data_IF_577959192946
#
_entry.id   IF_577959192946
#
_cell.length_a   1.000
_cell.length_b   1.000
_cell.length_c   1.000
_cell.angle_alpha   90.00
_cell.angle_beta   90.00
_cell.angle_gamma   90.00
#
_symmetry.space_group_name_H-M   'P 1'
#
loop_
_entity.id
_entity.type
_entity.pdbx_description
1 polymer ?
#
# COMPACT_ATOMS: atom_id res chain seq x y z
N UNK A 1 15.91 -23.50 -58.79
CA UNK A 1 16.58 -24.02 -57.39
C UNK A 1 17.55 -23.10 -56.74
N UNK A 2 17.23 -21.83 -56.07
CA UNK A 2 17.86 -21.11 -54.94
C UNK A 2 17.00 -20.97 -53.94
N UNK A 3 17.14 -21.57 -53.10
CA UNK A 3 16.92 -21.48 -51.78
C UNK A 3 17.82 -20.33 -51.07
N UNK A 4 17.61 -18.89 -50.92
CA UNK A 4 18.22 -18.60 -50.19
C UNK A 4 18.10 -18.60 -48.30
N UNK A 5 18.91 -19.57 -48.13
CA UNK A 5 18.88 -19.62 -45.97
C UNK A 5 18.84 -18.36 -45.74
N UNK A 6 17.89 -18.00 -44.69
CA UNK A 6 17.73 -16.49 -44.05
C UNK A 6 18.23 -17.08 -42.64
N UNK A 7 19.78 -16.52 -42.31
CA UNK A 7 20.17 -17.16 -40.85
C UNK A 7 19.28 -16.60 -40.20
N UNK A 8 18.46 -16.63 -39.22
CA UNK A 8 17.81 -16.56 -38.48
C UNK A 8 18.93 -16.43 -36.86
N UNK A 9 19.37 -14.88 -36.83
CA UNK A 9 20.30 -14.87 -36.26
C UNK A 9 19.15 -14.57 -34.22
N UNK A 10 19.01 -15.64 -33.75
CA UNK A 10 18.18 -15.32 -32.29
C UNK A 10 19.11 -14.37 -31.48
N UNK A 11 18.63 -13.93 -30.74
CA UNK A 11 19.47 -12.79 -29.98
C UNK A 11 20.29 -13.64 -28.94
N UNK A 12 21.16 -13.83 -28.36
CA UNK A 12 21.47 -14.44 -27.08
C UNK A 12 20.72 -14.29 -26.21
N UNK A 13 19.94 -15.14 -25.28
CA UNK A 13 19.51 -15.22 -24.10
C UNK A 13 20.48 -14.60 -23.42
N UNK A 14 20.48 -13.56 -22.79
CA UNK A 14 21.03 -13.37 -21.35
C UNK A 14 20.30 -13.98 -20.62
N UNK A 15 21.30 -14.51 -20.32
CA UNK A 15 20.33 -15.98 -18.76
C UNK A 15 20.15 -14.92 -17.47
N UNK A 16 18.73 -15.89 -17.85
CA UNK A 16 17.54 -14.70 -16.75
C UNK A 16 18.25 -15.30 -15.40
N UNK A 17 18.89 -14.55 -15.00
CA UNK A 17 19.16 -14.51 -13.27
C UNK A 17 18.28 -14.85 -12.47
N UNK A 18 18.68 -16.06 -11.94
CA UNK A 18 17.06 -16.77 -11.38
C UNK A 18 17.63 -16.07 -10.24
N UNK A 19 16.36 -15.62 -9.62
CA UNK A 19 15.88 -15.37 -8.19
C UNK A 19 16.65 -16.15 -7.01
N UNK A 20 17.38 -15.58 -5.98
CA UNK A 20 17.81 -16.29 -4.96
C UNK A 20 16.72 -15.76 -3.71
N UNK A 21 17.81 -16.34 -2.22
CA UNK A 21 16.89 -16.41 -1.14
C UNK A 21 16.96 -14.73 -0.79
N UNK A 22 17.73 -13.86 -1.20
CA UNK A 22 18.33 -12.58 -0.65
C UNK A 22 16.84 -11.64 -1.55
N UNK A 23 16.44 -11.97 -2.85
CA UNK A 23 14.79 -11.04 -3.22
C UNK A 23 13.80 -11.41 -2.63
N UNK A 24 13.68 -12.73 -2.05
CA UNK A 24 12.73 -13.31 -1.04
C UNK A 24 12.81 -12.54 -0.09
N UNK A 25 14.22 -12.15 0.96
CA UNK A 25 14.41 -11.47 2.18
C UNK A 25 14.12 -10.23 2.11
N UNK A 26 14.36 -9.76 0.69
CA UNK A 26 14.44 -8.24 0.89
C UNK A 26 12.88 -7.98 0.58
N UNK A 27 12.28 -8.33 -0.41
CA UNK A 27 10.81 -8.26 -0.19
C UNK A 27 9.83 -8.28 0.98
N UNK A 28 9.93 -9.12 1.86
CA UNK A 28 10.52 -9.69 3.44
C UNK A 28 9.82 -8.42 4.41
N UNK A 29 11.25 -8.10 4.15
CA UNK A 29 11.52 -6.83 4.92
C UNK A 29 10.43 -5.47 4.65
N UNK A 30 10.59 -5.19 3.51
CA UNK A 30 9.87 -4.45 2.80
C UNK A 30 8.26 -4.49 3.19
N UNK A 31 7.88 -5.81 2.90
CA UNK A 31 6.35 -5.84 3.79
C UNK A 31 6.25 -5.96 5.11
N UNK A 32 7.42 -6.28 6.13
CA UNK A 32 6.88 -5.83 7.31
C UNK A 32 7.28 -4.50 7.74
N UNK A 33 8.14 -3.99 7.36
CA UNK A 33 8.26 -2.05 7.23
C UNK A 33 6.94 -1.81 6.95
N UNK A 34 6.34 -2.09 5.46
CA UNK A 34 5.20 -1.76 5.65
C UNK A 34 3.72 -2.10 6.13
N UNK A 35 3.96 -3.01 7.11
CA UNK A 35 2.81 -3.57 8.07
C UNK A 35 3.04 -2.80 9.31
N UNK A 36 4.37 -1.71 9.54
CA UNK A 36 4.70 -1.31 10.75
C UNK A 36 3.98 -1.85 12.27
N UNK A 37 3.67 -3.15 12.40
CA UNK A 37 3.67 -3.26 13.67
C UNK A 37 4.71 -3.80 15.05
N UNK A 38 5.60 -3.04 14.49
CA UNK A 38 6.92 -2.89 15.38
C UNK A 38 7.61 -1.76 15.64
N UNK A 39 8.06 -1.33 16.61
CA UNK A 39 8.90 0.21 16.66
C UNK A 39 9.99 -0.05 16.13
N UNK A 40 10.62 -1.34 16.14
CA UNK A 40 11.80 -1.49 15.20
C UNK A 40 11.83 -1.08 13.66
N UNK A 41 10.27 -1.37 13.28
CA UNK A 41 10.16 -0.45 11.28
C UNK A 41 9.64 0.40 11.21
N UNK A 42 9.52 1.21 12.28
CA UNK A 42 8.83 2.69 12.47
C UNK A 42 9.11 4.00 12.06
N UNK A 43 10.08 3.91 10.53
CA UNK A 43 10.64 4.36 10.06
C UNK A 43 9.74 5.87 9.80
N UNK A 44 10.07 6.66 11.33
CA UNK A 44 9.53 8.06 10.65
C UNK A 44 10.05 9.21 10.42
N UNK A 45 11.61 9.34 10.42
CA UNK A 45 12.30 10.57 10.36
C UNK A 45 13.79 10.12 10.49
N UNK A 46 14.98 10.73 9.63
CA UNK A 46 16.28 10.04 9.01
C UNK A 46 16.81 10.70 10.73
N UNK A 47 16.50 11.83 11.57
CA UNK A 47 16.92 12.06 12.64
C UNK A 47 17.26 11.19 13.87
N UNK A 48 15.35 11.15 13.71
CA UNK A 48 14.88 10.09 15.07
C UNK A 48 15.25 8.51 15.05
N UNK A 49 15.29 8.12 14.07
CA UNK A 49 14.84 6.70 13.67
C UNK A 49 15.91 6.16 12.43
N UNK A 50 17.35 6.98 12.31
CA UNK A 50 18.07 6.41 11.33
C UNK A 50 18.75 4.83 10.83
N UNK A 51 18.33 4.29 11.93
CA UNK A 51 18.98 2.56 11.46
C UNK A 51 17.76 2.09 10.96
N UNK A 52 16.52 2.32 11.15
CA UNK A 52 15.35 1.88 10.71
C UNK A 52 15.01 1.99 9.36
N UNK A 53 15.04 3.68 8.92
CA UNK A 53 15.22 3.98 7.79
C UNK A 53 16.22 3.74 6.87
N UNK A 54 17.45 3.47 7.59
CA UNK A 54 19.03 2.64 6.40
C UNK A 54 18.73 1.48 6.22
N UNK A 55 18.12 0.44 6.88
CA UNK A 55 17.71 -0.85 6.72
C UNK A 55 17.42 -1.45 5.41
N UNK A 56 16.16 -0.50 4.83
CA UNK A 56 15.51 -1.06 3.57
C UNK A 56 16.53 -0.51 2.02
N UNK A 57 17.02 0.59 2.53
CA UNK A 57 18.47 1.21 1.68
C UNK A 57 19.74 0.52 1.29
N UNK A 58 20.08 0.52 2.45
CA UNK A 58 20.86 -0.66 2.36
C UNK A 58 20.90 -1.98 1.30
N UNK A 59 19.57 -2.69 1.77
CA UNK A 59 19.28 -3.51 0.86
C UNK A 59 19.04 -3.31 -0.43
N UNK A 60 18.39 -1.98 -0.36
CA UNK A 60 18.17 -1.97 -2.09
C UNK A 60 19.24 -1.63 -2.71
N UNK A 61 20.36 -1.10 -2.12
CA UNK A 61 21.64 -1.06 -2.56
C UNK A 61 22.78 -2.10 -2.50
N UNK A 62 22.10 -2.80 -2.37
CA UNK A 62 23.03 -4.31 -1.91
C UNK A 62 22.28 -5.11 -3.54
N UNK A 63 20.66 -5.42 -3.44
CA UNK A 63 19.87 -5.41 -4.62
C UNK A 63 20.40 -4.56 -6.22
N UNK A 64 20.64 -2.96 -6.31
CA UNK A 64 20.94 -2.42 -7.47
C UNK A 64 22.57 -3.11 -7.44
N UNK A 65 23.29 -2.84 -7.13
CA UNK A 65 24.44 -3.35 -7.24
C UNK A 65 24.74 -5.15 -7.60
N UNK A 66 23.48 -5.83 -7.12
CA UNK A 66 23.78 -7.49 -8.01
C UNK A 66 23.43 -7.56 -8.88
N UNK A 67 21.88 -6.80 -9.01
CA UNK A 67 21.29 -6.52 -10.75
C UNK A 67 21.71 -4.99 -11.67
N UNK A 68 22.95 -5.13 -11.07
CA UNK A 68 23.77 -4.07 -12.24
C UNK A 68 22.75 -2.73 -12.45
N UNK A 69 21.88 -2.16 -12.01
CA UNK A 69 21.15 -1.16 -12.22
C UNK A 69 22.20 -0.05 -12.19
N UNK A 70 21.81 0.41 -13.59
CA UNK A 70 22.43 1.99 -14.27
C UNK A 70 21.04 3.14 -13.65
N UNK A 71 21.61 3.93 -13.17
CA UNK A 71 20.31 5.01 -12.87
C UNK A 71 20.16 5.53 -14.49
N UNK A 72 19.11 5.82 -14.79
CA UNK A 72 18.23 6.28 -16.51
C UNK A 72 17.77 7.38 -15.98
N UNK A 73 17.23 8.36 -17.04
CA UNK A 73 16.72 9.58 -17.08
C UNK A 73 15.17 9.46 -16.23
N UNK A 74 14.49 8.69 -16.29
CA UNK A 74 13.46 8.58 -15.43
C UNK A 74 13.61 8.61 -13.89
N UNK A 75 14.50 8.74 -13.27
CA UNK A 75 15.40 8.44 -12.11
C UNK A 75 15.31 9.81 -11.91
N UNK A 76 16.19 10.20 -12.68
CA UNK A 76 16.74 12.16 -12.77
C UNK A 76 15.86 12.56 -13.04
N UNK A 77 14.43 12.26 -13.64
CA UNK A 77 13.33 13.63 -13.43
C UNK A 77 13.03 13.13 -12.67
N UNK A 78 12.37 12.27 -11.79
CA UNK A 78 12.06 12.09 -10.50
C UNK A 78 12.36 13.23 -9.23
N UNK A 79 13.91 12.88 -9.21
CA UNK A 79 14.84 13.35 -8.02
C UNK A 79 15.09 14.84 -8.86
N UNK A 80 14.83 15.28 -9.90
CA UNK A 80 15.39 16.66 -10.10
C UNK A 80 13.76 17.20 -9.79
N UNK A 81 13.01 16.56 -10.56
CA UNK A 81 11.32 17.40 -10.21
C UNK A 81 10.96 17.54 -8.55
N UNK A 82 11.66 16.54 -7.59
CA UNK A 82 10.91 16.51 -6.33
C UNK A 82 11.90 17.45 -5.67
N UNK A 83 13.35 17.63 -6.06
CA UNK A 83 14.12 18.70 -5.83
C UNK A 83 13.79 19.73 -5.70
N UNK A 84 13.32 20.16 -7.28
CA UNK A 84 12.32 21.66 -7.16
C UNK A 84 11.04 21.82 -6.46
N UNK A 85 10.47 20.83 -6.37
CA UNK A 85 9.43 20.79 -5.73
C UNK A 85 9.66 21.27 -3.93
N UNK A 86 10.71 20.74 -3.51
CA UNK A 86 11.49 20.94 -2.07
C UNK A 86 11.90 22.40 -1.84
N UNK A 87 12.69 22.84 -2.66
CA UNK A 87 12.96 24.03 -2.68
C UNK A 87 11.88 25.29 -2.52
N UNK A 88 10.77 24.80 -3.57
CA UNK A 88 9.40 25.93 -3.98
C UNK A 88 9.39 26.16 -2.22
N UNK A 89 8.82 24.70 -1.90
CA UNK A 89 8.14 24.86 -0.44
C UNK A 89 9.30 25.47 0.74
N UNK A 90 10.81 25.07 0.65
CA UNK A 90 11.44 25.83 1.52
C UNK A 90 11.46 27.28 1.25
N UNK A 91 11.48 27.72 0.16
CA UNK A 91 11.38 29.08 -0.09
C UNK A 91 9.57 29.74 0.58
N UNK A 92 8.93 28.91 0.04
CA UNK A 92 7.74 29.30 0.57
C UNK A 92 7.42 29.70 2.27
N UNK A 93 8.12 28.57 3.03
CA UNK A 93 7.65 28.41 4.67
C UNK A 93 8.99 28.92 5.16
N UNK A 94 10.16 29.64 4.37
CA UNK A 94 11.47 30.22 4.66
C UNK A 94 12.17 29.22 5.82
N UNK A 95 12.11 28.21 5.42
CA UNK A 95 12.26 26.42 6.12
C UNK A 95 13.24 25.44 5.65
N UNK A 96 14.08 25.20 5.21
CA UNK A 96 15.06 24.30 5.08
C UNK A 96 15.11 22.78 5.17
N UNK A 97 14.16 22.48 4.88
CA UNK A 97 13.98 20.94 5.68
C UNK A 97 14.39 19.93 5.27
N UNK A 98 15.68 19.93 5.07
CA UNK A 98 16.92 18.40 4.51
C UNK A 98 16.32 17.26 4.62
N UNK A 99 15.92 17.14 6.02
CA UNK A 99 15.71 15.44 6.47
C UNK A 99 14.31 15.21 5.68
N UNK A 100 13.71 15.78 5.20
CA UNK A 100 12.52 15.25 4.62
C UNK A 100 12.73 15.31 3.35
N UNK A 101 13.60 15.77 2.73
CA UNK A 101 14.22 15.99 1.21
C UNK A 101 14.92 14.40 1.23
N UNK A 102 15.89 14.11 2.37
CA UNK A 102 16.26 13.16 2.04
C UNK A 102 15.56 11.83 1.96
N UNK A 103 14.22 11.74 3.03
CA UNK A 103 13.44 10.97 3.39
C UNK A 103 12.91 10.31 2.06
N UNK A 104 12.48 10.81 1.42
CA UNK A 104 11.83 11.22 0.11
C UNK A 104 13.00 10.32 -1.35
N UNK A 105 13.78 10.81 -0.88
CA UNK A 105 15.25 10.69 -2.26
C UNK A 105 15.56 9.01 -1.96
N UNK A 106 15.46 8.60 -0.34
CA UNK A 106 15.51 7.19 0.05
C UNK A 106 14.43 6.44 -0.14
N UNK A 107 13.44 6.64 -0.51
CA UNK A 107 11.94 6.16 -0.44
C UNK A 107 12.05 5.81 -2.36
N UNK A 108 12.52 7.08 -3.47
CA UNK A 108 12.73 6.66 -4.69
C UNK A 108 13.48 6.04 -5.05
N UNK A 109 14.83 6.08 -4.33
CA UNK A 109 16.22 5.14 -4.54
C UNK A 109 15.64 3.44 -4.09
N UNK A 110 14.63 3.41 -2.88
CA UNK A 110 14.35 1.83 -2.99
C UNK A 110 12.98 1.06 -3.67
N UNK A 111 12.30 2.56 -4.16
CA UNK A 111 11.51 2.01 -4.93
C UNK A 111 12.04 1.32 -6.76
N UNK A 112 12.39 2.42 -7.26
CA UNK A 112 13.56 2.33 -8.34
C UNK A 112 14.20 1.33 -8.51
N UNK A 113 15.32 0.76 -7.48
CA UNK A 113 15.83 -0.16 -7.60
C UNK A 113 15.34 -1.40 -7.16
N UNK A 114 14.15 -1.92 -6.68
CA UNK A 114 12.78 -2.79 -6.24
C UNK A 114 12.09 -3.69 -7.92
N UNK A 115 11.91 -1.48 -8.60
CA UNK A 115 11.21 -2.18 -9.87
C UNK A 115 12.24 -2.57 -10.92
N UNK A 116 13.48 -1.77 -10.87
CA UNK A 116 14.36 -2.12 -12.16
C UNK A 116 14.91 -3.90 -12.22
N UNK A 117 15.21 -4.07 -10.92
CA UNK A 117 15.46 -5.27 -10.09
C UNK A 117 14.58 -6.32 -10.65
N UNK A 118 13.69 -6.47 -10.08
CA UNK A 118 12.92 -7.61 -9.83
C UNK A 118 11.80 -7.71 -11.27
N UNK A 119 11.51 -6.61 -11.47
CA UNK A 119 10.50 -5.93 -12.27
C UNK A 119 8.99 -7.38 -11.90
N UNK A 120 8.12 -7.44 -13.02
CA UNK A 120 6.99 -8.27 -12.83
C UNK A 120 7.42 -9.76 -11.69
N UNK A 121 8.47 -9.89 -11.70
CA UNK A 121 8.52 -11.09 -10.84
C UNK A 121 8.94 -10.74 -8.78
N UNK A 122 8.53 -9.09 -8.90
CA UNK A 122 8.33 -8.79 -7.54
C UNK A 122 6.94 -9.04 -7.36
N UNK A 123 5.80 -8.97 -7.86
CA UNK A 123 4.55 -9.79 -7.36
C UNK A 123 4.49 -10.80 -7.76
N UNK A 124 5.30 -11.60 -8.04
CA UNK A 124 5.23 -13.12 -7.34
C UNK A 124 5.71 -13.17 -6.24
N UNK A 125 6.96 -12.64 -6.17
CA UNK A 125 7.89 -13.06 -4.89
C UNK A 125 6.89 -12.55 -3.45
N UNK A 126 5.95 -11.32 -3.81
CA UNK A 126 5.61 -10.61 -2.99
C UNK A 126 4.18 -11.45 -2.57
N UNK A 127 3.25 -11.74 -3.48
CA UNK A 127 2.16 -12.83 -3.07
C UNK A 127 2.71 -13.84 -2.48
N UNK A 128 3.71 -14.55 -2.67
CA UNK A 128 4.36 -15.85 -1.95
C UNK A 128 4.44 -15.57 -1.01
N UNK A 129 5.29 -14.50 -0.46
CA UNK A 129 5.46 -13.93 0.85
C UNK A 129 3.72 -14.18 1.77
N UNK A 130 3.21 -13.22 1.09
CA UNK A 130 1.49 -12.99 1.38
C UNK A 130 0.91 -14.45 1.97
N UNK A 131 1.09 -14.92 0.99
CA UNK A 131 0.52 -16.33 0.89
C UNK A 131 1.08 -16.60 2.08
N UNK A 132 2.16 -17.01 2.66
CA UNK A 132 2.73 -17.53 3.88
C UNK A 132 2.56 -16.87 5.08
N UNK A 133 2.58 -15.59 5.07
CA UNK A 133 1.85 -14.80 5.99
C UNK A 133 0.68 -14.86 6.78
N UNK A 134 -0.23 -14.90 5.75
CA UNK A 134 -1.74 -15.53 5.77
C UNK A 134 -1.70 -16.56 6.27
N UNK A 135 -1.65 -17.35 5.74
CA UNK A 135 -1.15 -19.21 6.35
C UNK A 135 -0.91 -19.21 7.98
N UNK A 136 0.34 -18.11 8.53
CA UNK A 136 0.60 -18.82 9.29
C UNK A 136 -0.81 -17.43 10.38
N UNK A 137 -1.04 -16.25 10.18
CA UNK A 137 -2.19 -15.34 10.47
C UNK A 137 -3.45 -16.37 10.97
N UNK A 138 -3.89 -17.04 9.45
CA UNK A 138 -4.86 -17.90 10.18
C UNK A 138 -4.77 -19.11 11.19
N UNK A 139 -3.64 -19.69 11.43
CA UNK A 139 -3.04 -20.39 12.43
C UNK A 139 -3.35 -19.74 13.79
N UNK A 140 -2.70 -18.71 14.19
CA UNK A 140 -2.79 -18.28 14.75
C UNK A 140 -4.01 -17.83 15.44
N UNK A 141 -4.53 -16.97 14.41
CA UNK A 141 -6.22 -16.62 14.53
C UNK A 141 -7.14 -17.42 15.14
N UNK A 142 -6.96 -19.36 14.53
CA UNK A 142 -7.86 -20.02 15.13
C UNK A 142 -7.65 -20.35 16.00
N UNK A 143 -6.44 -20.16 17.10
CA UNK A 143 -5.56 -20.92 18.16
C UNK A 143 -6.50 -19.23 19.19
N UNK A 144 -6.35 -17.57 18.63
CA UNK A 144 -6.66 -16.68 19.45
C UNK A 144 -8.23 -17.12 20.06
N UNK A 145 -9.17 -17.37 18.88
CA UNK A 145 -10.75 -18.22 18.75
C UNK A 145 -10.57 -18.98 19.99
N UNK A 146 -9.67 -20.07 20.03
CA UNK A 146 -9.97 -21.04 20.87
C UNK A 146 -9.86 -20.99 22.20
N UNK A 147 -8.81 -20.39 22.44
CA UNK A 147 -7.70 -20.28 23.66
C UNK A 147 -8.88 -19.00 24.20
N UNK A 148 -9.70 -18.32 23.56
CA UNK A 148 -9.69 -17.11 24.04
C UNK A 148 -9.54 -16.09 24.10
N UNK A 149 -9.64 -14.63 23.14
CA UNK A 149 -8.96 -13.79 22.79
C UNK A 149 -8.21 -13.13 23.80
N UNK A 150 -8.49 -13.15 24.94
CA UNK A 150 -7.73 -12.24 26.39
C UNK A 150 -6.76 -13.10 26.81
N UNK A 151 -6.91 -14.42 26.91
CA UNK A 151 -5.93 -14.93 27.03
C UNK A 151 -4.31 -15.31 26.05
N UNK A 152 -4.65 -15.49 24.86
CA UNK A 152 -3.48 -15.17 24.24
C UNK A 152 -3.06 -13.98 24.64
N UNK A 153 -3.65 -12.77 24.24
CA UNK A 153 -3.21 -11.57 24.71
C UNK A 153 -2.60 -11.27 25.86
N UNK A 154 -2.83 -12.44 27.25
CA UNK A 154 -2.08 -12.57 28.43
C UNK A 154 -0.59 -13.04 28.01
N UNK A 155 -0.88 -13.96 27.10
CA UNK A 155 0.63 -14.61 27.09
C UNK A 155 1.56 -13.42 25.85
N UNK A 156 0.92 -12.84 25.36
CA UNK A 156 2.28 -12.25 24.29
C UNK A 156 2.40 -11.28 25.46
N UNK A 157 1.68 -10.44 26.88
CA UNK A 157 1.64 -9.50 27.09
C UNK A 157 2.71 -9.83 28.58
N UNK A 158 2.88 -11.07 28.58
CA UNK A 158 4.21 -11.96 29.73
C UNK A 158 5.46 -12.11 29.20
N UNK A 159 5.32 -11.66 27.94
CA UNK A 159 6.81 -11.89 26.86
C UNK A 159 7.66 -10.23 27.29
N UNK A 160 8.51 -9.97 28.36
CA UNK A 160 9.37 -8.90 28.27
C UNK A 160 9.63 -8.27 27.14
N UNK A 161 9.33 -6.97 27.36
CA UNK A 161 9.76 -6.10 25.89
C UNK A 161 8.68 -6.32 24.98
N UNK A 162 7.92 -6.93 24.96
CA UNK A 162 6.97 -6.96 23.49
C UNK A 162 6.00 -5.66 23.47
N UNK A 163 5.26 -5.12 24.76
CA UNK A 163 5.01 -3.75 24.97
C UNK A 163 5.76 -2.50 24.45
N UNK A 164 7.04 -2.55 24.69
CA UNK A 164 7.86 -1.48 24.37
C UNK A 164 8.77 -1.18 22.73
N UNK A 165 7.96 -2.48 22.08
CA UNK A 165 8.23 -2.28 20.83
C UNK A 165 7.05 -2.85 19.88
N UNK A 166 5.82 -2.94 20.50
CA UNK A 166 4.83 -3.06 19.68
C UNK A 166 4.13 -1.34 19.23
N UNK A 167 3.96 -1.61 18.04
CA UNK A 167 2.96 -0.38 17.36
C UNK A 167 1.52 -1.04 16.63
N UNK A 168 1.10 -1.78 17.72
CA UNK A 168 -0.65 -2.53 17.08
C UNK A 168 -1.67 -1.57 17.75
N UNK A 169 -2.55 -0.96 16.85
CA UNK A 169 -3.27 0.12 16.87
C UNK A 169 -3.85 -0.43 18.13
N UNK A 170 -4.71 0.60 18.99
CA UNK A 170 -5.97 -0.18 20.36
C UNK A 170 -5.62 -0.99 21.41
N UNK A 171 -3.95 -0.51 21.97
CA UNK A 171 -3.21 -1.18 22.91
C UNK A 171 -2.62 -2.83 22.37
N UNK A 172 -2.49 -3.18 21.53
CA UNK A 172 -2.21 -4.28 20.56
C UNK A 172 -0.73 -4.77 20.78
N UNK A 173 -0.54 -6.03 20.93
CA UNK A 173 0.77 -6.88 21.33
C UNK A 173 0.89 -7.53 19.78
N UNK A 174 2.40 -7.19 19.33
CA UNK A 174 2.87 -7.77 18.03
C UNK A 174 4.28 -9.05 18.44
N UNK A 175 3.86 -9.85 17.92
CA UNK A 175 5.11 -10.84 17.92
C UNK A 175 5.79 -11.08 16.47
N UNK A 176 5.63 -9.77 16.33
CA UNK A 176 6.95 -9.67 14.71
C UNK A 176 6.28 -9.84 13.97
N UNK A 177 5.50 -11.63 13.52
CA UNK A 177 4.88 -12.00 12.45
C UNK A 177 3.49 -12.25 12.79
N UNK A 178 2.63 -11.83 13.85
CA UNK A 178 1.28 -11.86 14.25
C UNK A 178 1.13 -10.65 15.19
N UNK A 179 -0.24 -9.96 15.29
CA UNK A 179 -0.74 -8.81 16.26
C UNK A 179 -1.73 -9.51 16.78
N UNK A 180 -1.88 -9.14 17.94
CA UNK A 180 -3.00 -9.76 19.06
C UNK A 180 -3.69 -8.57 19.40
N UNK A 181 -4.92 -8.39 19.46
CA UNK A 181 -5.75 -7.62 20.06
C UNK A 181 -6.31 -7.70 21.45
N UNK A 182 -6.36 -6.68 22.56
CA UNK A 182 -7.47 -7.14 23.44
C UNK A 182 -9.10 -7.45 22.69
N UNK A 183 -9.89 -8.41 23.96
CA UNK A 183 -10.96 -8.73 23.30
C UNK A 183 -12.16 -7.37 23.78
N UNK A 184 -11.82 -6.76 24.33
CA UNK A 184 -12.40 -5.58 24.15
C UNK A 184 -12.33 -4.65 22.70
N UNK A 185 -11.88 -4.67 22.41
CA UNK A 185 -11.52 -3.95 20.66
C UNK A 185 -12.75 -4.81 20.03
N UNK A 186 -12.77 -6.06 19.78
CA UNK A 186 -13.96 -7.08 19.10
C UNK A 186 -15.29 -6.28 19.82
N UNK A 187 -15.56 -6.13 20.99
CA UNK A 187 -16.60 -5.25 21.97
C UNK A 187 -17.02 -4.32 21.18
N UNK A 188 -15.99 -3.10 21.26
CA UNK A 188 -16.41 -2.23 20.72
C UNK A 188 -17.01 -2.10 18.96
N UNK A 189 -16.25 -3.00 18.83
CA UNK A 189 -16.99 -3.61 17.06
C UNK A 189 -18.29 -4.14 17.00
N UNK A 190 -18.87 -4.54 18.65
CA UNK A 190 -19.82 -5.33 18.72
C UNK A 190 -20.21 -6.97 17.62
N UNK A 191 -18.90 -7.56 17.61
CA UNK A 191 -17.98 -8.37 17.02
C UNK A 191 -18.05 -9.49 17.72
N UNK A 192 -18.70 -10.98 17.67
CA UNK A 192 -18.59 -12.10 18.53
C UNK A 192 -17.48 -13.02 18.31
N UNK A 193 -16.67 -12.36 17.24
CA UNK A 193 -14.93 -13.16 16.93
C UNK A 193 -13.56 -12.17 17.12
N UNK A 194 -12.73 -12.75 17.95
CA UNK A 194 -11.77 -11.38 17.31
C UNK A 194 -11.04 -11.08 16.05
N UNK A 195 -10.73 -9.85 16.15
CA UNK A 195 -10.52 -9.06 14.79
C UNK A 195 -9.18 -9.78 14.18
N UNK A 196 -8.76 -10.69 12.96
CA UNK A 196 -7.60 -11.05 12.08
C UNK A 196 -6.95 -9.73 12.23
N UNK A 197 -5.61 -9.38 12.51
CA UNK A 197 -4.28 -8.42 12.29
C UNK A 197 -3.41 -8.84 11.78
N UNK A 198 -3.22 -10.08 11.50
CA UNK A 198 -2.47 -11.13 10.77
C UNK A 198 -0.95 -10.45 11.25
N UNK A 199 -0.14 -10.27 10.43
CA UNK A 199 1.50 -9.39 10.61
C UNK A 199 1.18 -8.25 11.01
N UNK A 200 0.28 -7.05 10.48
CA UNK A 200 0.30 -5.57 10.24
C UNK A 200 -0.61 -5.00 11.96
N UNK A 201 -0.41 -3.82 11.70
CA UNK A 201 -0.87 -3.06 13.15
C UNK A 201 -2.27 -2.92 13.30
N UNK A 202 -2.60 -3.60 12.36
CA UNK A 202 -4.08 -3.44 12.42
C UNK A 202 -4.81 -4.25 11.30
N UNK A 203 -6.29 -5.24 11.94
CA UNK A 203 -6.81 -6.25 10.34
C UNK A 203 -7.20 -5.50 9.54
N UNK A 204 -7.42 -4.03 9.37
CA UNK A 204 -7.86 -3.24 8.12
C UNK A 204 -6.61 -3.19 7.05
N UNK A 205 -5.50 -3.53 7.30
CA UNK A 205 -4.39 -3.27 7.01
C UNK A 205 -3.22 -4.23 6.45
N UNK A 206 -3.96 -5.49 7.15
CA UNK A 206 -3.63 -6.42 6.99
C UNK A 206 -4.95 -7.23 5.48
N UNK A 207 -6.05 -6.49 5.53
CA UNK A 207 -7.00 -6.72 3.99
C UNK A 207 -6.33 -6.04 3.15
N UNK A 208 -5.78 -4.99 3.36
CA UNK A 208 -5.43 -3.96 2.05
C UNK A 208 -3.96 -5.37 1.55
N UNK A 209 -3.29 -6.01 2.17
CA UNK A 209 -1.98 -6.93 1.99
C UNK A 209 -2.64 -7.82 1.07
N UNK A 210 -3.70 -8.55 2.04
CA UNK A 210 -4.95 -10.23 1.04
C UNK A 210 -5.10 -9.29 -0.24
N UNK A 211 -5.63 -7.79 -0.02
CA UNK A 211 -6.35 -7.71 -1.67
C UNK A 211 -5.20 -7.68 -2.40
N UNK A 212 -4.08 -6.93 -2.82
CA UNK A 212 -2.86 -7.06 -3.46
C UNK A 212 -2.55 -7.95 -3.89
N UNK A 213 -2.33 -9.10 -3.16
CA UNK A 213 -1.86 -10.50 -3.00
C UNK A 213 -2.89 -11.25 -4.30
N UNK A 214 -4.52 -10.89 -3.51
CA UNK A 214 -5.01 -11.53 -4.37
C UNK A 214 -5.22 -10.72 -6.01
N UNK A 215 -5.03 -9.33 -6.31
CA UNK A 215 -4.85 -9.12 -7.88
C UNK A 215 -3.73 -9.70 -8.35
N UNK A 216 -2.63 -9.98 -7.64
CA UNK A 216 -1.39 -11.22 -8.30
C UNK A 216 -1.25 -12.25 -8.62
N UNK A 217 -2.24 -13.22 -7.73
CA UNK A 217 -2.57 -14.04 -7.36
C UNK A 217 -3.42 -14.68 -9.10
N UNK A 218 -4.92 -13.64 -8.88
CA UNK A 218 -5.61 -13.27 -10.18
C UNK A 218 -5.22 -13.24 -11.59
N UNK A 219 -4.76 -12.31 -11.56
CA UNK A 219 -4.12 -11.79 -12.80
C UNK A 219 -3.04 -11.55 -13.13
N UNK A 220 -1.46 -11.43 -12.51
CA UNK A 220 -0.30 -11.95 -12.71
C UNK A 220 0.50 -13.31 -12.70
N UNK A 221 0.18 -13.99 -11.75
CA UNK A 221 0.87 -15.31 -11.38
C UNK A 221 0.05 -16.38 -12.00
N UNK A 222 -1.18 -16.15 -12.03
CA UNK A 222 -1.89 -17.22 -12.82
C UNK A 222 -1.70 -18.18 -13.21
N UNK A 223 -0.79 -19.09 -12.28
CA UNK A 223 -0.14 -20.48 -12.72
C UNK A 223 -1.44 -21.62 -12.22
N UNK A 224 -1.66 -22.51 -13.32
CA UNK A 224 -2.55 -23.27 -13.45
C UNK A 224 -2.57 -24.41 -12.39
N UNK A 225 -3.63 -24.26 -11.16
CA UNK A 225 -3.47 -25.65 -9.89
C UNK A 225 -3.45 -24.78 -8.96
N UNK A 226 -2.45 -23.56 -8.42
CA UNK A 226 -2.87 -23.22 -7.48
C UNK A 226 -3.26 -22.54 -6.87
N UNK A 227 -3.40 -21.35 -7.86
CA UNK A 227 -4.53 -20.59 -8.13
C UNK A 227 -5.50 -20.19 -7.14
N UNK A 228 -6.26 -21.61 -7.18
CA UNK A 228 -7.31 -21.70 -6.65
C UNK A 228 -7.51 -21.61 -5.29
N UNK A 229 -6.63 -22.56 -4.24
CA UNK A 229 -6.18 -23.17 -3.24
C UNK A 229 -5.92 -21.76 -2.45
N UNK A 230 -4.83 -21.07 -3.08
CA UNK A 230 -4.75 -19.64 -2.57
C UNK A 230 -5.84 -18.68 -2.82
N UNK A 231 -6.34 -18.42 -3.91
CA UNK A 231 -7.65 -17.74 -3.50
C UNK A 231 -8.44 -17.78 -2.22
N UNK A 232 -8.79 -19.27 -2.05
CA UNK A 232 -9.83 -19.57 -0.72
C UNK A 232 -9.04 -18.84 0.49
N UNK A 233 -7.91 -19.61 0.63
CA UNK A 233 -7.26 -18.95 2.13
C UNK A 233 -7.27 -17.29 1.97
N UNK A 234 -6.88 -16.48 0.96
CA UNK A 234 -7.08 -15.13 1.23
C UNK A 234 -8.18 -14.90 1.20
N UNK A 235 -9.32 -15.37 0.78
CA UNK A 235 -11.20 -14.83 1.17
C UNK A 235 -10.90 -15.10 2.10
N UNK A 236 -10.97 -16.35 2.85
CA UNK A 236 -10.80 -16.48 4.28
C UNK A 236 -10.19 -16.16 4.97
N UNK A 237 -8.94 -15.59 4.66
CA UNK A 237 -8.36 -14.43 6.30
C UNK A 237 -9.03 -13.32 5.50
N UNK A 238 -9.68 -13.29 4.62
CA UNK A 238 -10.13 -11.51 4.41
C UNK A 238 -11.46 -11.53 5.38
N UNK A 239 -11.98 -12.24 5.50
CA UNK A 239 -13.72 -12.39 6.18
C UNK A 239 -13.14 -12.51 7.78
N UNK A 240 -11.89 -12.85 8.06
CA UNK A 240 -11.41 -12.97 9.29
C UNK A 240 -11.10 -11.10 9.63
N UNK A 241 -10.62 -10.59 9.04
CA UNK A 241 -10.27 -9.26 9.18
C UNK A 241 -11.43 -8.35 9.79
N UNK A 242 -12.59 -8.91 9.08
CA UNK A 242 -13.36 -7.51 9.61
C UNK A 242 -13.62 -6.18 8.87
N UNK A 243 -13.19 -6.14 7.79
CA UNK A 243 -12.35 -4.59 7.12
C UNK A 243 -13.53 -4.70 6.14
N UNK A 244 -13.75 -3.43 6.12
CA UNK A 244 -15.22 -2.73 5.13
C UNK A 244 -14.62 -2.19 4.14
N UNK A 245 -13.22 -1.84 4.10
CA UNK A 245 -12.28 -1.33 3.29
C UNK A 245 -12.05 -2.51 2.34
N UNK A 246 -11.39 -3.74 2.98
CA UNK A 246 -11.02 -5.23 2.05
C UNK A 246 -12.03 -5.55 1.75
N UNK A 247 -13.12 -5.59 2.36
CA UNK A 247 -14.10 -6.23 1.35
C UNK A 247 -14.76 -5.64 0.50
N UNK A 248 -14.89 -4.22 0.37
CA UNK A 248 -15.49 -3.46 -1.09
C UNK A 248 -14.03 -3.23 -2.39
N UNK A 249 -12.76 -3.85 -1.63
CA UNK A 249 -12.18 -3.72 -2.82
C UNK A 249 -11.90 -5.05 -2.79
N UNK A 250 -11.84 -6.09 -2.53
CA UNK A 250 -12.16 -7.54 -3.03
C UNK A 250 -13.66 -8.46 -3.78
N UNK A 251 -14.35 -7.41 -3.79
CA UNK A 251 -15.58 -7.22 -4.57
C UNK A 251 -15.68 -6.55 -5.44
N UNK A 252 -14.65 -6.04 -5.78
CA UNK A 252 -14.21 -4.71 -7.19
C UNK A 252 -13.21 -6.06 -7.90
N UNK A 253 -12.24 -6.34 -6.98
CA UNK A 253 -11.38 -7.72 -7.51
C UNK A 253 -12.21 -8.88 -8.33
N UNK A 254 -13.30 -9.11 -7.51
CA UNK A 254 -13.93 -10.76 -8.09
C UNK A 254 -14.37 -10.15 -9.29
N UNK A 255 -15.17 -8.80 -8.95
CA UNK A 255 -16.23 -8.12 -10.28
C UNK A 255 -15.06 -8.29 -11.30
N UNK A 256 -14.00 -7.60 -11.61
CA UNK A 256 -12.98 -7.78 -12.77
C UNK A 256 -12.49 -9.32 -13.11
N UNK A 257 -12.26 -9.96 -11.67
CA UNK A 257 -12.15 -10.88 -12.87
C UNK A 257 -12.99 -12.19 -13.55
N UNK A 258 -14.56 -12.01 -12.81
CA UNK A 258 -15.07 -12.96 -13.08
C UNK A 258 -15.64 -11.70 -14.86
N UNK A 259 -15.09 -10.74 -15.08
CA UNK A 259 -15.68 -9.69 -16.48
C UNK A 259 -14.51 -10.34 -16.97
N UNK A 260 -13.33 -10.70 -16.79
CA UNK A 260 -12.63 -11.51 -17.69
C UNK A 260 -12.58 -12.72 -18.17
N UNK A 261 -13.59 -13.42 -17.54
CA UNK A 261 -13.90 -14.90 -17.70
C UNK A 261 -15.32 -15.41 -18.10
N UNK A 262 -16.03 -14.43 -17.69
CA UNK A 262 -17.24 -14.63 -17.89
C UNK A 262 -18.82 -13.77 -18.26
N UNK A 263 -18.02 -13.09 -19.23
CA UNK A 263 -18.80 -11.07 -19.22
C UNK A 263 -20.13 -11.60 -18.95
N UNK A 264 -21.13 -12.56 -19.10
CA UNK A 264 -22.17 -12.97 -19.12
C UNK A 264 -22.76 -13.26 -18.18
N UNK A 265 -22.10 -13.49 -17.09
CA UNK A 265 -22.66 -14.31 -16.11
C UNK A 265 -22.60 -13.25 -14.96
N UNK A 266 -21.81 -12.00 -15.08
CA UNK A 266 -21.94 -10.70 -14.18
C UNK A 266 -23.19 -10.38 -14.48
N UNK A 267 -23.83 -9.96 -15.38
CA UNK A 267 -24.99 -9.52 -15.94
C UNK A 267 -26.17 -9.81 -14.73
N UNK A 268 -26.07 -11.17 -14.65
CA UNK A 268 -27.00 -12.17 -14.01
C UNK A 268 -26.80 -12.48 -12.58
N UNK A 269 -25.40 -12.33 -12.10
CA UNK A 269 -25.07 -12.41 -10.47
C UNK A 269 -24.87 -10.84 -9.76
N UNK A 270 -25.02 -9.77 -10.94
CA UNK A 270 -25.11 -8.32 -10.49
C UNK A 270 -26.29 -8.09 -9.47
N UNK A 271 -27.90 -8.73 -8.92
CA UNK A 271 -28.20 -8.59 -8.37
C UNK A 271 -28.24 -9.40 -6.98
N UNK A 272 -27.18 -10.45 -7.07
CA UNK A 272 -26.54 -11.18 -6.08
C UNK A 272 -25.67 -10.99 -5.39
N UNK A 273 -24.53 -10.03 -6.38
CA UNK A 273 -23.42 -9.62 -5.85
C UNK A 273 -24.18 -7.93 -4.45
N UNK A 274 -25.42 -7.63 -5.36
CA UNK A 274 -26.26 -6.34 -5.14
C UNK A 274 -26.51 -6.88 -3.75
N UNK A 275 -27.20 -8.32 -2.88
CA UNK A 275 -27.82 -8.32 -2.33
C UNK A 275 -26.92 -8.93 -1.32
N UNK A 276 -25.24 -9.41 -1.56
CA UNK A 276 -24.49 -9.58 -0.47
C UNK A 276 -24.10 -8.44 0.01
N UNK A 277 -24.03 -7.23 -1.11
CA UNK A 277 -23.61 -5.87 -0.54
C UNK A 277 -25.04 -5.38 0.64
N UNK A 278 -25.97 -5.76 0.09
CA UNK A 278 -26.62 -5.14 1.18
C UNK A 278 -26.86 -5.81 2.51
N UNK A 279 -26.46 -7.45 2.72
CA UNK A 279 -26.78 -8.04 4.00
C UNK A 279 -25.20 -7.93 4.75
N UNK A 280 -24.13 -7.63 4.02
CA UNK A 280 -23.27 -6.68 4.61
C UNK A 280 -23.09 -5.82 5.58
N UNK A 281 -23.94 -4.82 4.62
CA UNK A 281 -23.77 -3.20 5.33
C UNK A 281 -25.47 -3.79 6.50
N UNK A 282 -26.20 -4.28 6.60
CA UNK A 282 -26.87 -4.94 7.91
C UNK A 282 -26.32 -5.75 8.96
N UNK A 283 -25.10 -6.25 9.35
CA UNK A 283 -24.41 -6.67 9.96
C UNK A 283 -24.23 -5.29 11.10
N UNK A 284 -24.02 -5.77 12.37
CA UNK A 284 -23.85 -4.98 13.68
C UNK A 284 -22.81 -4.61 13.64
N UNK A 285 -21.90 -4.82 13.20
CA UNK A 285 -20.43 -3.77 13.00
C UNK A 285 -20.66 -3.02 12.15
N UNK A 286 -21.30 -3.23 10.80
CA UNK A 286 -21.41 -2.01 10.05
C UNK A 286 -21.88 -0.85 10.07
N UNK A 287 -23.54 -1.28 10.45
CA UNK A 287 -24.71 -0.13 11.39
C UNK A 287 -23.55 0.96 12.38
N UNK A 288 -23.11 0.14 13.56
CA UNK A 288 -22.47 0.93 14.32
C UNK A 288 -21.39 1.81 13.97
N UNK A 289 -20.66 1.07 12.77
CA UNK A 289 -19.47 1.90 12.52
C UNK A 289 -19.95 3.55 11.64
N UNK A 290 -21.15 3.11 10.84
CA UNK A 290 -21.72 4.16 9.88
C UNK A 290 -22.35 5.19 11.36
N UNK A 291 -22.81 5.18 12.13
CA UNK A 291 -23.39 6.03 13.28
C UNK A 291 -22.35 6.55 14.18
N UNK A 292 -21.22 5.60 14.16
CA UNK A 292 -20.06 6.42 14.68
C UNK A 292 -19.46 7.60 13.91
N UNK A 293 -19.60 7.31 12.69
CA UNK A 293 -19.27 8.21 11.65
C UNK A 293 -20.05 9.48 11.47
N UNK A 294 -21.22 9.42 11.53
CA UNK A 294 -22.13 10.12 11.69
C UNK A 294 -21.66 11.15 12.66
N UNK A 295 -21.59 10.76 13.82
CA UNK A 295 -21.57 11.32 15.25
C UNK A 295 -20.41 12.07 15.23
N UNK A 296 -19.13 11.70 14.84
CA UNK A 296 -17.59 12.34 14.75
C UNK A 296 -17.52 13.48 14.02
N UNK A 297 -18.11 13.49 12.65
CA UNK A 297 -18.47 14.24 12.05
C UNK A 297 -19.13 15.52 12.51
N UNK A 298 -20.46 15.04 13.22
CA UNK A 298 -21.08 16.26 13.72
C UNK A 298 -20.75 17.51 14.72
N UNK A 299 -19.54 16.23 15.75
CA UNK A 299 -18.90 16.69 16.89
C UNK A 299 -17.46 16.72 15.89
N UNK A 300 -17.05 17.08 15.31
CA UNK A 300 -15.72 17.26 14.80
C UNK A 300 -15.04 18.34 15.59
N UNK A 301 -15.61 19.68 15.81
CA UNK A 301 -15.03 20.48 16.37
C UNK A 301 -14.44 20.78 17.87
N UNK A 302 -15.73 19.64 18.46
CA UNK A 302 -15.55 19.63 19.96
C UNK A 302 -15.08 18.49 19.90
N UNK A 303 -14.62 17.64 18.79
CA UNK A 303 -13.70 16.49 18.96
C UNK A 303 -12.12 17.17 19.17
N UNK A 304 -11.50 18.40 18.33
CA UNK A 304 -10.92 18.86 18.57
C UNK A 304 -10.49 19.93 19.42
N UNK A 305 -11.18 20.49 19.91
CA UNK A 305 -11.42 21.55 20.73
C UNK A 305 -11.00 20.69 22.26
N UNK A 306 -11.55 19.31 22.45
CA UNK A 306 -11.48 18.44 23.47
C UNK A 306 -9.50 17.82 23.33
N UNK A 307 -8.65 17.76 22.13
CA UNK A 307 -7.64 17.69 22.47
C UNK A 307 -6.67 18.69 22.48
N UNK A 308 -6.89 19.81 22.31
CA UNK A 308 -6.29 21.27 22.51
C UNK A 308 -5.39 21.02 24.01
N UNK A 309 -4.13 21.34 24.26
CA UNK A 309 -3.36 21.09 25.92
C UNK A 309 -3.11 19.95 26.05
N UNK A 310 -3.29 19.03 25.18
CA UNK A 310 -3.93 17.31 25.69
C UNK A 310 -1.86 16.89 25.80
N UNK A 311 -1.43 16.34 27.13
CA UNK A 311 -0.36 15.90 27.42
C UNK A 311 -0.59 14.47 26.94
N UNK A 312 0.63 14.18 25.98
CA UNK A 312 0.54 12.36 25.90
C UNK A 312 0.41 12.41 24.34
N UNK A 313 0.23 11.31 24.01
CA UNK A 313 -0.21 10.72 22.49
C UNK A 313 -1.30 11.64 21.83
N UNK A 314 -0.86 11.37 20.50
CA UNK A 314 -2.06 12.46 19.57
C UNK A 314 -3.30 11.64 19.46
N UNK A 315 -4.14 12.36 19.83
CA UNK A 315 -5.48 11.87 19.35
C UNK A 315 -5.43 11.31 17.50
N UNK A 316 -6.13 9.86 17.25
CA UNK A 316 -5.90 9.45 16.02
C UNK A 316 -7.84 9.41 15.88
N UNK A 317 -8.18 10.33 14.91
CA UNK A 317 -9.99 10.38 14.54
C UNK A 317 -9.77 9.32 13.52
N UNK A 318 -11.70 8.91 13.75
CA UNK A 318 -11.87 8.05 12.45
C UNK A 318 -11.33 8.68 10.57
N UNK A 319 -11.14 7.69 9.76
CA UNK A 319 -10.88 8.13 8.93
C UNK A 319 -11.77 9.36 7.74
N UNK A 320 -12.68 8.70 8.13
CA UNK A 320 -13.73 10.10 7.59
C UNK A 320 -13.45 11.76 7.75
N UNK A 321 -13.52 11.41 9.50
CA UNK A 321 -13.03 12.71 10.58
C UNK A 321 -11.58 13.42 9.90
N UNK A 322 -10.51 12.39 9.93
CA UNK A 322 -9.02 12.48 9.50
C UNK A 322 -9.17 13.16 8.35
N UNK A 323 -10.25 12.83 7.21
CA UNK A 323 -10.17 13.52 5.86
C UNK A 323 -10.68 15.05 5.71
N UNK A 324 -11.50 15.29 6.60
CA UNK A 324 -12.47 16.70 6.97
C UNK A 324 -11.60 17.54 7.32
N UNK A 325 -10.37 17.28 8.53
CA UNK A 325 -9.16 17.82 8.84
C UNK A 325 -8.11 18.00 7.87
N UNK A 326 -7.63 17.04 7.14
CA UNK A 326 -6.62 17.53 6.31
C UNK A 326 -7.00 18.19 4.91
N UNK A 327 -8.39 18.04 4.78
CA UNK A 327 -8.91 18.97 3.70
C UNK A 327 -8.68 20.24 4.42
N UNK A 328 -8.62 20.93 5.26
CA UNK A 328 -8.88 22.04 5.82
C UNK A 328 -7.47 22.58 5.76
N UNK A 329 -6.08 21.54 6.07
CA UNK A 329 -4.93 22.20 5.32
C UNK A 329 -4.55 22.01 4.07
N UNK A 330 -5.48 21.72 3.50
CA UNK A 330 -5.31 21.12 1.83
C UNK A 330 -5.65 22.95 1.02
N UNK A 331 -6.80 23.24 1.81
CA UNK A 331 -7.41 23.85 1.33
C UNK A 331 -6.78 25.19 1.81
N UNK A 332 -6.20 25.29 3.05
CA UNK A 332 -4.84 26.35 3.18
C UNK A 332 -3.88 26.42 2.53
N UNK A 333 -3.70 25.37 2.22
CA UNK A 333 -1.95 25.22 1.51
C UNK A 333 -1.88 24.19 -0.31
N UNK A 334 -3.11 24.94 -1.46
CA UNK A 334 -4.06 23.88 -2.47
C UNK A 334 -2.68 23.51 -3.17
N UNK A 335 -1.85 24.49 -3.90
CA UNK A 335 -0.93 23.88 -4.97
C UNK A 335 -0.07 23.30 -4.23
N UNK A 336 0.67 23.06 -2.77
CA UNK A 336 2.04 22.84 -3.08
C UNK A 336 2.11 22.03 -1.97
N UNK A 337 0.74 22.27 -0.71
CA UNK A 337 1.10 21.57 0.48
C UNK A 337 1.19 22.05 1.42
N UNK A 338 1.86 21.26 2.57
CA UNK A 338 2.38 22.00 3.80
C UNK A 338 3.95 21.18 3.55
N UNK A 339 4.09 20.32 2.56
CA UNK A 339 5.71 20.15 2.73
C UNK A 339 6.31 19.56 3.76
N UNK A 340 5.29 18.85 4.60
CA UNK A 340 6.24 18.07 5.84
C UNK A 340 6.35 19.48 7.05
N UNK A 341 5.89 20.53 6.93
CA UNK A 341 6.23 21.62 8.02
C UNK A 341 4.51 21.49 8.56
N UNK A 342 4.64 20.22 9.81
CA UNK A 342 2.99 19.78 10.23
C UNK A 342 2.83 21.18 11.51
N UNK A 343 3.56 21.92 11.60
CA UNK A 343 3.25 22.98 12.87
C UNK A 343 2.80 23.98 11.75
N UNK A 344 2.48 23.97 10.46
CA UNK A 344 1.84 24.96 10.20
C UNK A 344 0.20 24.25 9.63
N UNK A 345 -0.23 22.99 10.06
CA UNK A 345 -1.25 22.80 10.01
C UNK A 345 -2.42 23.09 11.11
N UNK A 346 -3.49 23.26 10.29
CA UNK A 346 -4.54 23.67 11.57
C UNK A 346 -4.62 22.90 12.66
N UNK A 347 -4.86 22.16 13.06
CA UNK A 347 -4.92 21.87 14.51
C UNK A 347 -3.68 21.32 15.37
N UNK A 348 -2.07 21.72 14.42
CA UNK A 348 -0.96 22.47 15.23
C UNK A 348 -1.30 23.58 15.79
N UNK A 349 -1.47 24.80 15.39
CA UNK A 349 -1.66 25.76 15.01
C UNK A 349 -2.37 25.99 16.51
N UNK A 350 -3.54 25.27 16.78
CA UNK A 350 -4.51 25.69 17.97
C UNK A 350 -4.47 24.74 18.67
N UNK A 351 -2.81 24.59 19.68
CA UNK A 351 -2.71 22.96 19.99
C UNK A 351 -3.27 21.96 20.22
N UNK A 352 -4.08 21.82 19.60
CA UNK A 352 -4.82 20.37 18.94
C UNK A 352 -3.54 19.29 18.14
N UNK A 353 -3.54 18.08 19.70
CA UNK A 353 -2.86 17.20 19.04
C UNK A 353 -3.52 15.88 18.56
N UNK A 354 -3.58 16.04 17.11
CA UNK A 354 -4.16 15.05 16.32
C UNK A 354 -3.30 14.89 15.35
N UNK A 355 -3.44 13.15 15.25
CA UNK A 355 -2.98 12.46 13.80
C UNK A 355 -3.79 11.73 13.23
N UNK A 356 -3.85 12.39 12.04
CA UNK A 356 -4.76 12.45 10.90
C UNK A 356 -4.72 10.57 10.03
N UNK A 357 -5.17 9.78 9.74
CA UNK A 357 -5.47 8.96 9.00
C UNK A 357 -5.67 8.13 7.84
N UNK A 358 -5.50 9.35 7.16
CA UNK A 358 -6.34 9.04 5.85
C UNK A 358 -5.09 9.10 4.67
N UNK A 359 -4.51 8.29 4.12
CA UNK A 359 -4.02 8.56 3.73
C UNK A 359 -4.25 9.64 1.70
N UNK A 360 -5.19 9.57 1.04
CA UNK A 360 -5.17 10.43 -0.11
C UNK A 360 -5.36 12.11 0.74
N UNK A 361 -6.47 11.85 1.87
CA UNK A 361 -6.13 13.30 2.44
C UNK A 361 -4.75 13.89 3.05
N UNK A 362 -4.41 13.46 4.10
CA UNK A 362 -2.49 13.20 3.79
C UNK A 362 -2.07 13.52 2.47
N UNK A 363 -1.97 12.93 1.63
CA UNK A 363 -1.25 13.44 0.37
C UNK A 363 -2.19 14.90 -0.16
N UNK A 364 -3.07 14.81 0.08
CA UNK A 364 -3.57 16.59 0.02
C UNK A 364 -3.16 17.23 0.47
N UNK A 365 -3.21 17.00 1.77
CA UNK A 365 -2.60 18.31 2.58
C UNK A 365 -0.98 18.46 2.72
N UNK A 366 -0.30 17.36 2.38
CA UNK A 366 1.37 17.43 2.81
C UNK A 366 1.55 18.00 1.61
N UNK A 367 1.28 17.74 -0.31
CA UNK A 367 1.79 17.18 -1.07
C UNK A 367 0.83 18.72 -2.17
N UNK A 368 -0.76 18.92 -1.48
CA UNK A 368 -1.04 19.75 -2.67
C UNK A 368 -1.26 18.73 -3.79
N UNK A 369 -1.94 19.87 -4.66
CA UNK A 369 -2.15 19.26 -6.09
C UNK A 369 -1.40 18.75 -6.97
N UNK A 370 -0.15 19.37 -6.75
CA UNK A 370 0.99 19.16 -7.83
C UNK A 370 1.47 17.14 -6.74
N UNK A 371 1.49 16.81 -5.80
CA UNK A 371 1.52 15.78 -5.12
C UNK A 371 0.61 14.71 -5.50
N UNK A 372 -0.52 15.17 -6.03
CA UNK A 372 -2.21 14.21 -6.35
C UNK A 372 -2.03 14.27 -7.36
N UNK A 373 -1.67 15.04 -8.71
CA UNK A 373 -1.73 14.56 -9.77
C UNK A 373 -0.94 13.80 -10.40
N UNK A 374 0.72 14.01 -9.51
CA UNK A 374 1.21 13.14 -9.73
C UNK A 374 1.66 11.31 -9.31
N UNK A 375 0.47 11.27 -8.39
CA UNK A 375 -0.10 10.20 -7.94
C UNK A 375 -1.03 9.84 -8.68
N UNK A 376 -1.98 10.49 -9.14
CA UNK A 376 -3.13 9.98 -9.81
C UNK A 376 -2.78 9.61 -11.05
N UNK A 377 -1.99 10.11 -11.90
CA UNK A 377 -1.24 9.94 -12.99
C UNK A 377 -0.19 8.29 -13.14
N UNK A 378 0.94 8.82 -11.72
CA UNK A 378 1.34 7.36 -11.80
C UNK A 378 0.22 5.98 -11.87
N UNK A 379 -0.30 5.88 -10.65
CA UNK A 379 -0.96 5.16 -10.48
C UNK A 379 -1.80 4.58 -11.56
N UNK A 380 -2.51 5.37 -12.33
CA UNK A 380 -3.44 5.56 -13.52
C UNK A 380 -2.17 4.82 -14.90
N UNK A 381 -1.02 5.51 -14.77
CA UNK A 381 -0.17 4.70 -15.96
C UNK A 381 -0.09 3.36 -15.55
N UNK A 382 -0.01 3.10 -14.61
CA UNK A 382 0.68 1.38 -13.53
C UNK A 382 0.02 0.80 -14.23
N UNK A 383 -1.52 1.30 -13.84
CA UNK A 383 -2.62 0.17 -14.03
C UNK A 383 -3.05 0.01 -15.34
N UNK A 384 -2.71 1.21 -16.15
CA UNK A 384 -2.93 1.04 -17.66
C UNK A 384 -1.89 -0.11 -18.57
N UNK A 385 -0.74 0.10 -17.73
CA UNK A 385 0.65 -1.16 -17.85
C UNK A 385 0.33 -2.53 -17.69
N UNK A 386 -0.11 -2.34 -16.61
CA UNK A 386 -0.91 -4.20 -16.06
C UNK A 386 -1.92 -4.59 -17.19
N UNK A 387 -2.67 -3.53 -17.56
CA UNK A 387 -3.67 -3.89 -18.32
C UNK A 387 -3.51 -4.84 -20.02
N UNK A 388 -2.46 -4.17 -20.41
CA UNK A 388 -1.19 -3.96 -21.73
C UNK A 388 -0.96 -5.18 -21.99
N UNK A 389 0.19 -5.47 -20.69
CA UNK A 389 1.16 -6.40 -20.40
C UNK A 389 0.11 -7.69 -19.98
N UNK A 390 -0.76 -7.77 -19.13
CA UNK A 390 -1.44 -9.04 -18.58
C UNK A 390 -2.25 -9.17 -19.86
N UNK A 391 -2.99 -8.98 -21.25
CA UNK A 391 -3.73 -8.62 -22.30
C UNK A 391 -5.08 -8.97 -21.35
N UNK A 392 -5.29 -8.32 -20.57
CA UNK A 392 -6.89 -8.03 -20.00
C UNK A 392 -7.49 -6.84 -20.02
N UNK A 393 -8.91 -7.36 -19.42
CA UNK A 393 -10.17 -6.06 -19.45
C UNK A 393 -9.97 -5.46 -17.75
N UNK A 394 -8.97 -4.97 -17.35
CA UNK A 394 -8.19 -4.39 -16.32
C UNK A 394 -8.01 -3.23 -16.18
N UNK A 395 -8.25 -2.52 -16.83
CA UNK A 395 -7.38 -0.86 -16.94
C UNK A 395 -6.99 -0.21 -15.79
N UNK A 396 -8.93 -0.27 -14.88
CA UNK A 396 -8.81 0.98 -14.29
C UNK A 396 -8.36 -0.19 -12.72
N UNK A 397 -8.53 -1.50 -12.45
CA UNK A 397 -8.20 -2.29 -11.60
C UNK A 397 -7.19 -1.82 -10.20
N UNK A 398 -5.80 -1.73 -10.79
CA UNK A 398 -5.20 -0.93 -9.68
C UNK A 398 -5.24 -0.11 -9.25
N UNK A 399 -5.75 0.92 -10.08
CA UNK A 399 -6.28 2.43 -9.87
C UNK A 399 -6.87 2.20 -8.55
N UNK A 400 -8.10 1.61 -9.14
CA UNK A 400 -9.36 1.66 -8.17
C UNK A 400 -8.93 0.77 -6.38
N UNK A 401 -8.59 -0.57 -6.59
CA UNK A 401 -7.92 -0.78 -5.52
C UNK A 401 -6.73 -0.61 -4.59
N UNK A 402 -5.60 1.09 -5.26
CA UNK A 402 -4.97 2.11 -4.57
C UNK A 402 -5.69 3.12 -3.82
N UNK A 403 -6.38 3.74 -5.07
CA UNK A 403 -7.76 4.51 -4.31
C UNK A 403 -8.22 4.38 -3.03
N UNK A 404 -8.94 3.01 -3.26
CA UNK A 404 -9.70 2.80 -1.84
C UNK A 404 -9.44 2.76 -0.94
N UNK A 405 -7.84 1.99 -0.80
CA UNK A 405 -7.12 1.91 0.11
C UNK A 405 -6.44 2.99 0.77
N UNK A 406 -6.35 3.87 -0.54
CA UNK A 406 -5.65 5.50 0.14
C UNK A 406 -6.72 6.38 0.98
N UNK A 407 -8.28 6.09 0.60
CA UNK A 407 -8.89 6.48 1.56
C UNK A 407 -8.92 6.34 2.93
N UNK A 408 -8.70 5.10 2.79
CA UNK A 408 -8.66 4.55 4.48
C UNK A 408 -7.22 4.77 5.20
N UNK A 409 -6.09 4.62 4.41
CA UNK A 409 -4.82 4.42 5.12
C UNK A 409 -3.60 5.21 4.31
N UNK A 410 -3.27 5.61 5.17
CA UNK A 410 -1.59 6.49 4.48
C UNK A 410 -0.38 5.29 4.21
N UNK A 411 -1.10 4.44 3.62
CA UNK A 411 -0.07 2.96 3.08
C UNK A 411 0.30 3.04 1.48
N UNK A 412 0.28 4.43 1.07
CA UNK A 412 0.46 4.70 -0.65
C UNK A 412 1.66 5.47 0.00
N UNK A 413 2.53 5.44 1.04
CA UNK A 413 3.41 6.41 0.99
C UNK A 413 4.69 4.93 1.85
N UNK A 414 4.45 4.07 1.77
CA UNK A 414 5.30 2.60 2.07
C UNK A 414 6.07 2.61 0.47
N UNK A 415 7.55 2.18 0.47
CA UNK A 415 7.89 1.96 -0.73
C UNK A 415 7.34 1.11 -1.66
N UNK A 416 7.08 -0.51 -0.54
CA UNK A 416 6.51 -1.34 -1.38
C UNK A 416 5.35 -1.10 -2.24
N UNK A 417 4.41 -0.30 -1.23
CA UNK A 417 2.94 0.34 -2.29
C UNK A 417 3.37 0.68 -3.14
N UNK A 418 4.15 2.09 -3.06
CA UNK A 418 4.75 2.75 -3.97
C UNK A 418 5.26 2.12 -5.24
N UNK A 419 5.61 1.07 -5.20
CA UNK A 419 6.19 0.06 -5.90
C UNK A 419 5.10 -0.43 -7.02
N UNK A 420 3.86 -0.51 -6.40
CA UNK A 420 2.50 -1.10 -7.18
C UNK A 420 1.75 0.15 -7.94
N UNK A 421 1.82 1.26 -7.83
CA UNK A 421 1.28 2.78 -7.86
C UNK A 421 2.58 3.09 -9.04
N UNK A 422 4.00 3.34 -8.95
CA UNK A 422 5.20 4.35 -9.13
C UNK A 422 5.31 2.48 -10.85
N UNK A 423 5.20 1.83 -10.49
CA UNK A 423 5.65 0.70 -11.49
C UNK A 423 5.74 0.76 -12.78
N UNK A 424 4.85 2.00 -13.35
CA UNK A 424 5.28 2.27 -15.31
C UNK A 424 6.33 3.06 -14.76
N UNK A 425 6.74 3.83 -14.03
CA UNK A 425 7.52 5.21 -13.92
C UNK A 425 9.34 4.48 -14.84
N UNK A 426 9.35 3.50 -13.71
CA UNK A 426 10.68 2.79 -13.59
C UNK A 426 10.65 1.60 -14.62
N UNK A 427 9.38 1.64 -14.99
CA UNK A 427 9.78 -0.16 -16.15
C UNK A 427 9.24 0.47 -17.80
N UNK A 428 10.53 0.22 -18.75
CA UNK A 428 10.67 0.45 -20.10
C UNK A 428 9.17 -0.58 -20.56
N UNK A 429 8.85 0.62 -21.80
CA UNK A 429 7.38 0.02 -22.90
C UNK A 429 7.75 -1.13 -23.26
N UNK A 430 9.43 -1.54 -23.48
CA UNK A 430 10.26 -2.86 -23.50
C UNK A 430 9.53 -3.91 -23.54
N UNK A 431 8.61 -4.20 -22.23
CA UNK A 431 8.34 -5.49 -21.49
C UNK A 431 6.96 -5.43 -22.17
N UNK A 432 6.11 -4.69 -23.22
CA UNK A 432 5.24 -4.99 -23.58
C UNK A 432 4.88 -5.73 -24.81
N UNK A 433 4.62 -6.76 -24.97
CA UNK A 433 4.62 -8.00 -26.04
C UNK A 433 3.91 -7.02 -27.85
N UNK A 434 4.59 -6.79 -28.43
CA UNK A 434 3.92 -6.00 -29.28
C UNK A 434 3.99 -4.20 -29.44
N UNK A 435 4.37 -3.99 -28.69
CA UNK A 435 4.40 -2.35 -28.73
C UNK A 435 5.42 -1.74 -29.35
N UNK A 436 4.53 -1.74 -30.91
CA UNK A 436 5.35 -0.48 -31.66
C UNK A 436 5.57 0.97 -31.82
N UNK A 437 4.61 1.44 -30.83
CA UNK A 437 5.21 2.95 -30.61
C UNK A 437 6.31 3.64 -30.40
N UNK A 438 7.21 2.46 -29.52
CA UNK A 438 8.88 3.13 -29.48
C UNK A 438 9.62 2.51 -31.39
N UNK A 439 9.05 1.69 -32.01
CA UNK A 439 9.44 1.43 -33.54
C UNK A 439 9.15 2.74 -34.26
N UNK A 440 7.84 2.90 -34.02
CA UNK A 440 7.14 3.80 -34.71
C UNK A 440 8.01 5.73 -34.46
N UNK A 441 7.88 5.55 -33.47
CA UNK A 441 8.60 6.99 -32.51
C UNK A 441 10.02 7.10 -33.18
N UNK A 442 10.94 6.06 -33.09
CA UNK A 442 12.42 5.70 -33.87
C UNK A 442 12.37 6.20 -35.19
N UNK A 443 11.78 5.56 -35.75
CA UNK A 443 11.14 5.15 -37.24
C UNK A 443 11.09 6.86 -37.70
N UNK A 444 10.42 7.41 -36.98
CA UNK A 444 9.93 8.65 -37.27
C UNK A 444 10.79 9.69 -36.90
N UNK A 445 12.09 9.80 -35.94
CA UNK A 445 13.06 10.40 -35.99
C UNK A 445 13.97 10.15 -37.07
N UNK A 446 14.13 8.43 -37.36
CA UNK A 446 14.98 8.02 -38.20
C UNK A 446 14.58 8.56 -39.59
N UNK A 447 13.14 9.31 -40.09
CA UNK A 447 12.87 9.85 -41.55
C UNK A 447 13.07 11.47 -41.42
N UNK A 448 13.12 11.97 -39.76
CA UNK A 448 13.56 13.38 -40.02
C UNK A 448 15.38 14.02 -39.71
N UNK A 449 16.46 12.75 -39.77
CA UNK A 449 17.58 13.15 -40.03
C UNK A 449 18.13 12.78 -41.49
#
# INVERSE_FOLDING_TARGET
MSHSEVIEIRPKNKSEQKISFFEYLYVFVLVIYAANATKLVNATSVKDTPVEVLVPVVLSAILALKWKITIDRQFYFLAVGFFIYFITISIKFSDFRLTYYIFYLFQFFIIYSTVKSLKIKLFKIFEEIIFYLTVLAMIMWIVQVVLGADKLYGYFKSIAFIRQYSSVSQDGLNAILYSVQPAVNSFIYSSIFPRNSGFAWEPGVFAVYICLALYCNLFINNTKGKAGLRFWIFSIALVTTQSTTGYLVYLVIVFFYLNNKMSRVILLLFPVILSILVLIFSLPFMSNKIVRLINETNELDVMVVRTIGRQGEAYTPQRFSSLLITMIDFKNNPLLGLGGKVDEGWTMKIGARISPITGIGNLLAQFGMVGCIFFVLSTLASSLFFARYLKKKIRFLLFIIILFTSISYSLIFFPLIMCFWMYSLFNPSDMIPGDTRKAEFQQKLHILE
#
